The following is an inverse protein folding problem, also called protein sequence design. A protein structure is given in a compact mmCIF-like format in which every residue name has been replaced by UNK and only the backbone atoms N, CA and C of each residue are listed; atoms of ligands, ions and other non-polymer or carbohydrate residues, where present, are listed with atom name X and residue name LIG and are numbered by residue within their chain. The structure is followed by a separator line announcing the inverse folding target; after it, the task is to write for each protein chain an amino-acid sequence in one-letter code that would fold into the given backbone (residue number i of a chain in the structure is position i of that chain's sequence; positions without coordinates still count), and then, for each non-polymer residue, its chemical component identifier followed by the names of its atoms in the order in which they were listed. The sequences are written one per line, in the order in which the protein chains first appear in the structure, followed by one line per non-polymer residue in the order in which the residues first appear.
data_IF_524176100978
#
_entry.id   IF_524176100978
#
_cell.length_a   1.000
_cell.length_b   1.000
_cell.length_c   1.000
_cell.angle_alpha   90.00
_cell.angle_beta   90.00
_cell.angle_gamma   90.00
#
_symmetry.space_group_name_H-M   'P 1'
#
loop_
_entity.id
_entity.type
_entity.pdbx_description
1 polymer ?
#
# COMPACT_ATOMS: atom_id res chain seq x y z
N UNK A 1 -4.77 -23.34 11.42
CA UNK A 1 -4.44 -22.75 10.68
C UNK A 1 -3.30 -22.13 10.72
N UNK A 2 -1.70 -22.18 9.96
CA UNK A 2 -0.74 -21.72 10.29
C UNK A 2 -0.67 -20.25 9.77
N UNK A 3 0.23 -19.83 11.00
CA UNK A 3 0.40 -18.29 11.32
C UNK A 3 0.94 -17.64 9.93
N UNK A 4 0.37 -16.44 9.57
CA UNK A 4 1.22 -15.80 8.38
C UNK A 4 1.27 -14.25 8.42
N UNK A 5 2.24 -13.76 8.21
CA UNK A 5 2.91 -12.45 8.62
C UNK A 5 2.23 -11.93 6.79
N UNK A 6 2.40 -10.42 6.80
CA UNK A 6 2.02 -9.90 5.43
C UNK A 6 2.89 -10.04 4.25
N UNK A 7 4.30 -9.91 4.92
CA UNK A 7 5.61 -10.21 3.87
C UNK A 7 5.36 -11.65 3.44
N UNK A 8 4.89 -12.34 4.40
CA UNK A 8 5.04 -13.75 3.85
C UNK A 8 3.49 -14.01 2.85
N UNK A 9 2.28 -13.73 3.10
CA UNK A 9 1.66 -13.86 2.07
C UNK A 9 1.87 -13.07 1.12
N UNK A 10 2.32 -11.93 0.88
CA UNK A 10 2.58 -11.18 -0.24
C UNK A 10 3.73 -11.60 -1.20
N UNK A 11 4.80 -12.81 -0.52
CA UNK A 11 5.82 -13.46 -1.18
C UNK A 11 4.80 -14.61 -1.69
N UNK A 12 4.46 -14.93 -1.06
CA UNK A 12 3.44 -16.70 -1.62
C UNK A 12 2.49 -16.04 -2.71
N UNK A 13 1.90 -14.82 -2.73
CA UNK A 13 1.47 -14.40 -3.97
C UNK A 13 2.10 -14.17 -5.02
N UNK A 14 3.41 -13.60 -4.92
CA UNK A 14 3.74 -13.30 -5.98
C UNK A 14 4.67 -14.54 -6.72
N UNK A 15 4.93 -15.49 -6.01
CA UNK A 15 5.77 -16.54 -6.15
C UNK A 15 4.93 -17.70 -6.79
N UNK A 16 3.57 -17.79 -7.50
CA UNK A 16 2.93 -18.03 -8.72
C UNK A 16 3.38 -17.45 -9.85
N UNK A 17 2.45 -17.45 -10.74
CA UNK A 17 2.36 -16.23 -12.02
C UNK A 17 2.86 -14.66 -11.39
N UNK A 18 3.90 -13.89 -10.97
CA UNK A 18 4.25 -12.72 -10.70
C UNK A 18 4.08 -11.74 -11.53
N UNK A 19 3.97 -11.60 -12.91
CA UNK A 19 3.37 -11.05 -14.33
C UNK A 19 1.95 -11.02 -14.13
N UNK A 20 1.13 -11.90 -13.62
CA UNK A 20 -0.62 -11.23 -13.95
C UNK A 20 -0.43 -9.96 -12.99
N UNK A 21 -1.90 -9.27 -13.05
CA UNK A 21 -2.16 -8.03 -12.28
C UNK A 21 -2.53 -8.36 -10.71
N UNK A 22 -1.92 -7.27 -10.58
CA UNK A 22 -2.51 -6.83 -9.16
C UNK A 22 -3.20 -5.86 -8.82
N UNK A 23 -2.32 -4.33 -9.19
CA UNK A 23 -3.42 -3.33 -9.42
C UNK A 23 -3.33 -2.53 -10.33
N UNK A 24 -4.78 -2.67 -10.56
CA UNK A 24 -5.06 -1.32 -12.05
C UNK A 24 -5.94 -0.26 -11.27
N UNK A 25 -5.21 0.91 -11.10
CA UNK A 25 -5.65 1.89 -11.32
C UNK A 25 -5.95 3.01 -11.99
N UNK A 26 -6.69 3.77 -11.85
CA UNK A 26 -8.11 4.85 -12.51
C UNK A 26 -8.04 6.07 -11.74
N UNK A 27 -7.67 7.03 -12.28
CA UNK A 27 -8.12 8.56 -11.85
C UNK A 27 -8.94 9.48 -12.63
N UNK A 28 -10.02 9.31 -12.84
CA UNK A 28 -10.61 9.60 -13.70
C UNK A 28 -10.78 11.40 -13.78
N UNK A 29 -9.80 11.91 -12.77
CA UNK A 29 -9.62 13.55 -12.82
C UNK A 29 -8.70 13.60 -14.24
N UNK A 30 -7.58 12.84 -13.91
CA UNK A 30 -6.67 13.40 -15.15
C UNK A 30 -6.79 11.85 -16.22
N UNK A 31 -7.48 11.03 -16.45
CA UNK A 31 -7.62 10.04 -17.54
C UNK A 31 -6.25 9.19 -17.47
N UNK A 32 -5.33 8.85 -16.22
CA UNK A 32 -4.63 8.70 -15.88
C UNK A 32 -5.16 6.75 -15.93
N UNK A 33 -5.13 5.28 -16.61
CA UNK A 33 -4.89 4.17 -16.21
C UNK A 33 -3.77 3.73 -16.38
N UNK A 34 -3.16 3.06 -14.82
CA UNK A 34 -2.00 2.25 -15.36
C UNK A 34 -2.33 0.82 -14.48
N UNK A 35 -1.33 -0.28 -14.92
CA UNK A 35 -2.21 -1.65 -14.43
C UNK A 35 -0.31 -2.35 -14.32
N UNK A 36 -0.35 -2.52 -12.51
CA UNK A 36 1.08 -2.99 -12.23
C UNK A 36 0.83 -4.38 -12.23
N UNK A 37 1.70 -5.49 -12.21
CA UNK A 37 1.68 -6.79 -12.21
C UNK A 37 2.22 -7.24 -10.36
N UNK A 38 1.88 -8.24 -9.77
CA UNK A 38 2.28 -8.29 -8.36
C UNK A 38 4.26 -8.63 -8.78
N UNK A 39 4.76 -8.49 -9.88
CA UNK A 39 6.20 -8.40 -10.18
C UNK A 39 6.13 -7.34 -9.33
N UNK A 40 5.78 -6.27 -10.43
CA UNK A 40 6.20 -4.40 -10.19
C UNK A 40 5.86 -4.54 -8.85
N UNK A 41 4.63 -4.40 -8.39
CA UNK A 41 4.44 -3.69 -7.24
C UNK A 41 5.44 -4.34 -5.97
N UNK A 42 6.06 -5.89 -6.18
CA UNK A 42 7.27 -6.62 -5.51
C UNK A 42 8.59 -5.38 -5.61
N UNK A 43 8.77 -4.87 -6.67
CA UNK A 43 10.13 -4.38 -6.99
C UNK A 43 9.78 -3.14 -6.34
N UNK A 44 8.92 -1.99 -6.32
CA UNK A 44 8.09 -0.92 -5.79
C UNK A 44 8.88 -1.35 -3.96
N UNK A 45 7.84 -2.36 -3.44
CA UNK A 45 8.23 -2.89 -1.91
C UNK A 45 9.24 -2.86 -1.32
N UNK A 46 10.15 -3.55 -2.62
CA UNK A 46 11.74 -3.95 -1.99
C UNK A 46 12.63 -2.97 -1.85
N UNK A 47 12.15 -1.93 -3.24
CA UNK A 47 13.38 -0.58 -3.20
C UNK A 47 12.40 0.01 -1.57
N UNK A 48 11.07 0.43 -1.57
CA UNK A 48 10.97 0.90 -0.34
C UNK A 48 11.09 0.52 1.30
N UNK A 49 11.72 -0.75 1.47
CA UNK A 49 11.85 -1.73 2.44
C UNK A 49 13.20 -1.14 2.28
N UNK A 50 13.90 -1.50 1.51
CA UNK A 50 15.71 -1.28 1.25
C UNK A 50 15.54 0.60 1.65
N UNK A 51 15.12 1.25 0.98
CA UNK A 51 15.53 3.11 1.54
C UNK A 51 15.11 2.94 3.08
N UNK A 52 13.93 2.08 3.80
CA UNK A 52 13.71 2.47 4.99
C UNK A 52 15.04 2.04 5.89
N UNK A 53 15.55 0.38 5.68
CA UNK A 53 16.39 0.12 6.31
C UNK A 53 17.72 0.42 5.69
N UNK A 54 18.17 0.60 4.73
CA UNK A 54 19.43 0.81 4.42
C UNK A 54 19.88 2.53 4.36
N UNK A 55 18.95 3.40 3.91
CA UNK A 55 18.59 4.44 3.72
C UNK A 55 18.26 5.14 5.24
N UNK A 56 17.61 5.16 5.58
CA UNK A 56 17.14 6.00 6.81
C UNK A 56 17.17 5.24 8.09
N UNK A 57 17.93 4.23 8.02
CA UNK A 57 18.26 2.93 9.64
C UNK A 57 16.85 2.71 10.14
N UNK A 58 16.10 2.37 9.70
CA UNK A 58 14.97 2.08 10.68
C UNK A 58 14.29 0.80 10.48
N UNK A 59 13.65 0.20 10.94
CA UNK A 59 13.43 -1.10 11.20
C UNK A 59 12.21 -1.74 12.28
N UNK A 60 12.52 -3.10 13.32
CA UNK A 60 10.96 -3.08 13.94
C UNK A 60 11.81 -1.95 15.09
N UNK A 61 10.43 -1.98 15.32
CA UNK A 61 10.22 -0.97 16.67
C UNK A 61 10.25 0.56 16.48
N UNK A 62 10.39 0.65 14.83
CA UNK A 62 10.48 2.05 14.16
C UNK A 62 9.05 1.92 13.73
N UNK A 63 8.15 3.08 13.41
CA UNK A 63 7.09 3.64 12.76
C UNK A 63 7.10 4.76 12.09
N UNK A 64 5.71 4.42 11.09
CA UNK A 64 6.06 5.20 9.68
C UNK A 64 4.51 5.63 9.39
N UNK A 65 4.21 6.53 9.20
CA UNK A 65 2.97 7.27 8.55
C UNK A 65 2.65 7.66 7.24
N UNK A 66 1.45 6.94 6.88
CA UNK A 66 0.96 6.87 5.10
C UNK A 66 0.12 7.84 5.13
N UNK A 67 0.10 9.00 4.59
CA UNK A 67 -0.94 10.10 4.51
C UNK A 67 -0.99 10.30 3.08
N UNK A 68 -1.80 9.39 2.81
CA UNK A 68 -2.27 8.92 1.12
C UNK A 68 -3.46 7.92 0.81
N UNK A 69 -4.01 8.88 -0.58
CA UNK A 69 -5.70 7.85 -0.80
C UNK A 69 -4.94 7.06 -1.12
N UNK A 70 -5.84 5.48 -1.29
CA UNK A 70 -5.32 4.37 -2.26
C UNK A 70 -5.34 4.89 -3.90
N UNK A 71 -4.09 4.08 -3.54
CA UNK A 71 -3.16 4.29 -4.87
C UNK A 71 -1.80 3.03 -4.73
N UNK A 72 -1.52 2.60 -5.64
CA UNK A 72 -0.73 1.82 -6.40
C UNK A 72 0.58 1.95 -5.20
N UNK A 73 0.91 2.92 -5.48
CA UNK A 73 2.49 3.65 -4.53
C UNK A 73 2.29 3.82 -3.03
N UNK A 74 0.60 3.90 -2.67
CA UNK A 74 0.18 3.56 -1.51
C UNK A 74 0.33 2.13 -0.92
N UNK A 75 0.36 1.19 -1.89
CA UNK A 75 0.23 -0.25 -2.02
C UNK A 75 1.65 -0.58 -1.69
N UNK A 76 3.07 -0.05 -2.21
CA UNK A 76 4.26 0.18 -2.42
C UNK A 76 4.94 0.37 -0.63
N UNK A 77 4.38 1.40 -0.73
CA UNK A 77 4.93 1.55 0.71
C UNK A 77 4.30 1.12 1.75
N UNK A 78 3.33 0.59 2.28
CA UNK A 78 2.08 0.07 3.23
C UNK A 78 3.13 -1.07 3.23
N UNK A 79 3.21 -2.30 1.39
CA UNK A 79 3.94 -3.44 1.87
C UNK A 79 5.47 -3.42 2.39
N UNK A 80 6.26 -1.94 1.71
CA UNK A 80 7.49 -1.99 2.32
C UNK A 80 7.98 -1.46 3.38
N UNK A 81 6.94 -0.91 4.18
CA UNK A 81 6.81 -0.33 5.80
C UNK A 81 7.05 -1.88 6.87
N UNK A 82 5.87 -2.76 6.47
CA UNK A 82 5.76 -4.38 6.70
C UNK A 82 6.81 -5.27 6.47
N UNK A 83 7.64 -5.04 5.47
CA UNK A 83 8.50 -6.00 5.25
C UNK A 83 9.82 -5.66 6.03
N UNK A 84 10.14 -4.54 5.86
CA UNK A 84 11.18 -3.55 6.90
C UNK A 84 10.87 -3.93 7.97
N UNK A 85 9.49 -4.49 8.88
CA UNK A 85 9.56 -4.83 10.22
C UNK A 85 9.02 -2.76 10.76
N UNK A 86 8.64 -2.02 10.04
CA UNK A 86 8.07 -0.86 10.49
C UNK A 86 6.78 -0.77 10.57
N UNK A 87 6.09 -0.56 11.76
CA UNK A 87 4.94 -0.44 12.08
C UNK A 87 4.12 0.84 11.54
N UNK A 88 3.27 1.06 11.13
CA UNK A 88 2.28 2.15 10.20
C UNK A 88 1.72 2.68 11.32
N UNK A 89 1.43 3.82 11.70
CA UNK A 89 0.77 4.39 12.64
C UNK A 89 -0.48 5.60 11.80
N UNK A 90 -0.93 5.51 12.55
CA UNK A 90 -2.09 6.59 12.40
C UNK A 90 -1.47 8.19 11.82
N UNK A 91 -1.67 8.73 11.30
CA UNK A 91 -1.36 10.07 10.34
C UNK A 91 -1.32 11.13 11.11
N UNK A 92 -1.81 11.12 12.70
CA UNK A 92 -2.19 12.00 13.57
C UNK A 92 -1.02 12.05 14.47
N UNK A 93 -0.10 10.65 14.49
CA UNK A 93 0.79 10.46 15.77
C UNK A 93 1.98 10.99 14.64
N UNK A 94 3.18 11.42 16.28
CA UNK A 94 4.60 11.73 15.84
C UNK A 94 4.90 10.27 15.58
N UNK A 95 6.09 9.94 14.44
CA UNK A 95 6.28 8.91 13.82
C UNK A 95 8.15 8.93 13.32
N UNK A 96 8.53 7.88 13.37
CA UNK A 96 9.84 8.56 12.58
C UNK A 96 10.51 8.49 11.27
N UNK A 97 9.43 8.39 10.46
CA UNK A 97 9.41 8.43 8.99
C UNK A 97 7.67 8.88 8.47
N UNK A 98 7.71 10.07 7.68
CA UNK A 98 6.02 10.07 6.97
C UNK A 98 6.07 10.14 5.38
N UNK A 99 5.55 9.43 4.92
CA UNK A 99 5.33 9.56 3.83
C UNK A 99 4.07 10.16 3.05
N UNK A 100 3.86 11.81 2.42
CA UNK A 100 2.92 12.29 2.38
C UNK A 100 2.15 12.63 0.69
N UNK A 101 0.95 12.96 0.24
CA UNK A 101 0.92 13.01 -0.92
C UNK A 101 1.15 14.55 -1.11
N UNK A 102 1.48 15.26 -2.63
CA UNK A 102 1.64 16.09 -2.62
C UNK A 102 0.55 17.11 -2.18
N UNK A 103 -0.46 17.19 -2.17
CA UNK A 103 -1.80 17.71 -1.95
C UNK A 103 -1.66 18.26 -0.36
N UNK A 104 -1.19 17.25 0.56
CA UNK A 104 -1.12 17.40 1.86
C UNK A 104 0.09 17.70 2.77
N UNK A 105 1.31 18.33 2.03
CA UNK A 105 1.82 18.67 2.95
C UNK A 105 1.71 19.78 4.14
N UNK A 106 0.92 20.27 3.91
CA UNK A 106 0.12 21.34 5.00
C UNK A 106 0.12 20.53 6.02
N UNK A 107 -0.23 19.12 6.14
CA UNK A 107 -0.83 18.61 7.20
C UNK A 107 -0.27 17.13 7.31
N UNK A 108 1.21 17.43 7.06
CA UNK A 108 1.88 16.12 7.06
C UNK A 108 2.34 15.72 8.44
N UNK A 109 2.06 14.51 8.99
CA UNK A 109 2.43 14.03 10.15
C UNK A 109 3.92 14.45 10.70
N UNK A 110 4.02 14.40 12.02
CA UNK A 110 5.40 15.14 12.24
C UNK A 110 6.18 13.87 12.64
N UNK A 111 7.62 14.18 12.13
CA UNK A 111 8.62 13.37 11.75
C UNK A 111 9.61 13.42 11.55
N UNK A 112 11.20 12.98 11.80
CA UNK A 112 12.37 13.40 11.75
C UNK A 112 12.93 13.57 10.26
N UNK A 113 12.04 12.36 9.73
CA UNK A 113 11.75 12.31 7.55
C UNK A 113 10.48 11.97 7.24
N UNK A 114 10.46 13.69 6.38
CA UNK A 114 9.33 13.51 5.76
C UNK A 114 9.51 13.23 3.75
N UNK A 115 9.25 12.15 3.64
CA UNK A 115 8.88 12.02 1.87
C UNK A 115 7.50 12.49 1.12
N UNK A 116 8.14 13.60 0.45
CA UNK A 116 6.91 13.57 -0.68
C UNK A 116 6.60 12.86 -1.79
N UNK A 117 5.48 12.67 -1.79
CA UNK A 117 4.77 11.34 -2.71
C UNK A 117 4.36 12.04 -3.79
N UNK A 118 4.81 12.33 -4.84
CA UNK A 118 3.89 13.03 -6.46
C UNK A 118 3.01 11.31 -6.47
N UNK A 119 1.73 12.20 -6.87
CA UNK A 119 0.73 11.18 -7.34
C UNK A 119 0.37 11.70 -9.04
N UNK A 120 1.38 11.85 -9.16
CA UNK A 120 1.40 12.44 -11.07
C UNK A 120 0.96 11.03 -12.02
N UNK A 121 0.62 10.72 -13.14
CA UNK A 121 1.01 9.71 -13.80
C UNK A 121 2.36 9.35 -13.96
N UNK A 122 2.67 8.07 -14.25
CA UNK A 122 4.01 7.73 -14.79
C UNK A 122 4.56 7.75 -13.58
N UNK A 123 4.24 7.75 -12.08
CA UNK A 123 5.51 8.21 -10.87
C UNK A 123 6.33 9.47 -11.56
N UNK A 124 5.71 9.85 -11.87
CA UNK A 124 6.75 11.47 -11.81
C UNK A 124 7.09 12.14 -10.91
N UNK A 125 8.50 12.81 -10.36
CA UNK A 125 8.61 13.45 -9.14
C UNK A 125 8.23 14.52 -9.37
N UNK A 126 8.15 15.40 -8.34
CA UNK A 126 7.36 16.14 -7.36
C UNK A 126 7.77 17.54 -8.52
N UNK A 127 7.30 18.38 -8.98
CA UNK A 127 8.05 19.68 -9.69
C UNK A 127 8.92 20.15 -8.32
N UNK A 128 7.97 20.73 -7.32
CA UNK A 128 8.62 21.48 -6.33
C UNK A 128 8.21 21.08 -4.67
N UNK A 129 9.31 20.33 -4.65
CA UNK A 129 9.07 19.91 -3.13
C UNK A 129 9.29 21.16 -1.39
N UNK A 130 8.25 21.19 -0.73
CA UNK A 130 8.71 22.26 0.21
C UNK A 130 9.85 21.82 0.93
N UNK A 131 10.31 22.79 1.46
CA UNK A 131 11.66 22.67 2.65
C UNK A 131 11.34 22.16 3.86
N UNK A 132 12.58 20.90 3.36
CA UNK A 132 12.54 19.87 4.63
C UNK A 132 11.47 18.48 4.24
N UNK A 133 11.55 18.79 2.81
CA UNK A 133 10.35 17.39 2.65
C UNK A 133 11.16 16.84 1.10
N UNK A 134 11.42 15.62 1.11
CA UNK A 134 12.31 15.01 0.44
C UNK A 134 11.66 14.48 -0.52
N UNK A 135 11.81 14.37 -2.52
CA UNK A 135 10.94 13.69 -3.38
C UNK A 135 11.37 11.85 -3.25
N UNK A 136 10.16 11.20 -2.32
CA UNK A 136 10.17 10.28 -2.75
C UNK A 136 10.61 9.37 -3.95
N UNK A 137 10.11 9.89 -5.09
CA UNK A 137 10.58 8.91 -6.31
C UNK A 137 11.43 9.26 -6.89
N UNK A 138 12.64 10.48 -6.21
CA UNK A 138 14.21 10.76 -6.55
C UNK A 138 14.48 9.80 -5.87
N UNK A 139 14.29 9.84 -4.26
CA UNK A 139 14.92 8.83 -3.45
C UNK A 139 14.98 7.43 -3.69
N UNK A 140 13.65 6.92 -3.65
CA UNK A 140 13.82 5.35 -3.93
C UNK A 140 14.09 4.77 -4.95
N UNK A 141 14.23 5.08 -5.95
CA UNK A 141 14.97 4.76 -7.22
C UNK A 141 16.66 4.46 -7.33
N UNK A 142 16.77 4.69 -5.69
CA UNK A 142 18.44 4.46 -5.86
C UNK A 142 18.62 3.37 -5.45
N UNK A 143 17.78 2.66 -4.72
CA UNK A 143 17.84 1.31 -3.73
C UNK A 143 17.28 0.43 -4.67
N UNK A 144 17.71 -1.17 -4.68
CA UNK A 144 17.92 -2.41 -5.14
C UNK A 144 16.19 -2.63 -5.38
N UNK A 145 16.00 -3.92 -6.35
CA UNK A 145 14.56 -4.14 -6.54
C UNK A 145 14.54 -5.42 -5.51
N UNK A 146 15.60 -5.87 -5.01
CA UNK A 146 15.39 -6.98 -4.35
C UNK A 146 15.68 -6.25 -2.75
N UNK A 147 15.09 -7.01 -1.82
CA UNK A 147 15.34 -6.87 -0.07
C UNK A 147 15.50 -7.83 0.49
N UNK A 148 16.67 -8.32 0.14
CA UNK A 148 17.10 -9.23 1.00
C UNK A 148 17.87 -9.45 2.77
N UNK A 149 17.11 -8.15 3.19
CA UNK A 149 17.01 -7.52 4.69
C UNK A 149 17.34 -8.81 5.72
N UNK A 150 18.16 -8.27 6.75
CA UNK A 150 18.05 -9.07 7.99
C UNK A 150 17.01 -9.00 8.46
N UNK A 151 16.14 -7.97 8.19
CA UNK A 151 14.88 -8.25 9.55
C UNK A 151 13.98 -9.14 9.09
N UNK A 152 14.48 -9.79 10.12
CA UNK A 152 12.83 -11.39 10.06
C UNK A 152 11.65 -10.72 10.90
N UNK A 153 10.93 -10.30 10.18
CA UNK A 153 9.53 -9.73 10.61
C UNK A 153 8.46 -11.66 11.12
N UNK A 154 7.85 -11.56 12.51
CA UNK A 154 7.20 -12.06 13.20
C UNK A 154 5.67 -11.80 13.04
N UNK A 155 5.22 -12.74 13.17
CA UNK A 155 3.64 -12.73 13.27
C UNK A 155 3.13 -12.32 14.31
N UNK A 156 3.62 -12.27 15.41
CA UNK A 156 3.04 -10.80 16.55
C UNK A 156 3.67 -9.73 16.31
N UNK A 157 4.56 -9.26 15.41
CA UNK A 157 5.18 -7.79 15.51
C UNK A 157 3.86 -7.12 15.16
N UNK A 158 3.95 -5.30 15.45
CA UNK A 158 3.10 -4.62 15.36
C UNK A 158 3.38 -4.21 14.03
N UNK A 159 1.92 -4.59 13.01
CA UNK A 159 1.81 -3.66 11.96
C UNK A 159 1.47 -2.79 11.44
N UNK A 160 0.31 -2.38 12.55
CA UNK A 160 -0.67 -1.40 13.11
C UNK A 160 -0.48 -0.74 14.41
N UNK A 161 -0.17 0.71 14.81
CA UNK A 161 0.49 1.33 16.17
C UNK A 161 -0.76 2.49 15.75
N UNK A 162 -1.10 3.37 17.26
CA UNK A 162 -1.45 4.54 17.25
C UNK A 162 -2.80 4.77 17.12
N UNK A 163 -3.37 3.35 17.11
CA UNK A 163 -5.01 3.63 16.15
C UNK A 163 -6.00 4.28 17.35
N UNK A 164 -6.94 5.25 16.35
CA UNK A 164 -8.04 5.50 17.12
C UNK A 164 -8.57 5.43 17.80
N UNK A 165 -8.54 6.05 19.29
CA UNK A 165 -8.82 4.82 20.60
C UNK A 165 -7.79 4.08 21.25
N UNK A 166 -6.75 4.12 21.13
CA UNK A 166 -5.57 3.79 21.16
C UNK A 166 -5.30 1.93 20.97
N UNK A 167 -4.28 1.10 20.78
CA UNK A 167 -4.06 -0.03 20.88
C UNK A 167 -3.16 -0.39 19.63
N UNK A 168 -2.46 -1.58 19.19
CA UNK A 168 -1.89 -1.51 17.88
C UNK A 168 -2.99 -2.97 17.35
N UNK A 169 -2.10 -3.86 16.13
CA UNK A 169 -2.93 -4.80 15.25
C UNK A 169 -1.11 -5.57 15.17
N UNK A 170 -1.02 -6.48 15.24
CA UNK A 170 -0.31 -7.76 14.52
C UNK A 170 0.05 -8.04 13.02
N UNK A 171 0.87 -8.58 12.39
CA UNK A 171 0.37 -8.83 11.36
C UNK A 171 -0.20 -10.03 10.96
N UNK A 172 0.30 -10.83 11.79
CA UNK A 172 -1.01 -11.84 11.32
C UNK A 172 -2.07 -11.84 11.80
N UNK A 173 -2.69 -10.43 12.64
CA UNK A 173 -3.79 -10.05 12.98
C UNK A 173 -4.27 -9.34 11.55
N UNK A 174 -3.57 -8.67 10.87
CA UNK A 174 -4.07 -7.88 9.72
C UNK A 174 -4.47 -8.81 8.53
N UNK A 175 -3.61 -9.56 8.57
CA UNK A 175 -3.86 -11.22 7.75
C UNK A 175 -5.22 -11.62 7.78
N UNK A 176 -5.38 -12.55 8.75
CA UNK A 176 -6.67 -13.00 9.42
C UNK A 176 -7.90 -11.75 8.98
N UNK A 177 -7.11 -10.63 9.10
CA UNK A 177 -8.51 -9.53 8.97
C UNK A 177 -9.03 -9.58 7.40
N UNK A 178 -8.11 -9.31 6.41
CA UNK A 178 -8.19 -9.43 5.45
C UNK A 178 -8.96 -10.57 4.82
N UNK A 179 -8.42 -11.87 4.87
CA UNK A 179 -9.62 -13.11 4.87
C UNK A 179 -10.89 -13.03 5.13
N UNK A 180 -11.33 -12.67 6.67
CA UNK A 180 -12.78 -12.31 7.31
C UNK A 180 -13.37 -11.44 6.19
N UNK A 181 -12.94 -10.29 5.88
CA UNK A 181 -13.15 -9.55 5.41
C UNK A 181 -13.59 -9.75 3.29
N UNK A 182 -12.91 -10.63 3.47
CA UNK A 182 -12.69 -11.61 1.75
C UNK A 182 -14.64 -12.49 2.21
N UNK A 183 -14.01 -13.09 3.47
CA UNK A 183 -15.80 -13.56 3.44
C UNK A 183 -17.07 -12.67 3.43
N UNK A 184 -16.79 -12.20 4.39
CA UNK A 184 -17.67 -11.13 4.33
C UNK A 184 -18.27 -10.40 3.30
N UNK A 185 -17.37 -9.94 2.22
CA UNK A 185 -17.89 -9.58 1.44
C UNK A 185 -18.19 -10.37 0.23
N UNK A 186 -18.28 -12.00 0.53
CA UNK A 186 -18.38 -13.14 -0.63
C UNK A 186 -17.34 -12.93 -2.07
N UNK A 187 -16.00 -12.24 -1.53
CA UNK A 187 -14.85 -12.36 -2.64
C UNK A 187 -14.06 -13.74 -2.68
N UNK A 188 -14.30 -14.24 -3.68
CA UNK A 188 -13.97 -15.43 -4.06
C UNK A 188 -12.18 -15.56 -4.17
N UNK A 189 -12.10 -17.06 -3.78
CA UNK A 189 -9.79 -16.99 -4.59
C UNK A 189 -9.92 -16.35 -6.09
N UNK A 190 -8.38 -16.34 -6.18
CA UNK A 190 -8.45 -15.24 -7.25
C UNK A 190 -9.37 -14.57 -7.92
N UNK A 191 -10.24 -13.72 -7.43
CA UNK A 191 -11.00 -13.21 -7.70
C UNK A 191 -10.50 -11.60 -8.02
N UNK A 192 -10.87 -10.84 -9.15
CA UNK A 192 -10.07 -9.54 -9.86
C UNK A 192 -11.58 -8.82 -9.62
N UNK A 193 -11.72 -8.07 -8.21
CA UNK A 193 -12.38 -7.08 -7.69
C UNK A 193 -12.07 -5.47 -8.36
N UNK A 194 -13.85 -5.15 -8.55
CA UNK A 194 -13.40 -3.59 -8.34
C UNK A 194 -13.81 -2.21 -7.29
N UNK A 195 -13.26 -1.49 -6.93
CA UNK A 195 -13.53 -0.37 -6.08
C UNK A 195 -13.06 0.81 -6.40
N UNK A 196 -13.85 1.39 -5.84
CA UNK A 196 -14.48 2.80 -6.43
C UNK A 196 -14.90 4.09 -4.96
N UNK A 197 -13.79 4.73 -4.74
CA UNK A 197 -13.91 5.86 -3.68
C UNK A 197 -12.57 6.39 -3.27
N UNK A 198 -12.68 7.77 -2.93
CA UNK A 198 -11.38 8.42 -2.30
C UNK A 198 -10.75 7.96 -0.66
N UNK A 199 -11.54 7.06 -0.10
CA UNK A 199 -11.23 6.75 1.49
C UNK A 199 -11.56 5.57 1.75
N UNK A 200 -10.94 4.41 0.89
CA UNK A 200 -11.23 3.22 0.87
C UNK A 200 -9.75 3.23 2.11
N UNK A 201 -9.98 2.27 2.83
CA UNK A 201 -9.29 1.69 4.09
C UNK A 201 -8.29 0.68 3.20
N UNK A 202 -6.94 0.27 3.69
CA UNK A 202 -6.13 -0.70 2.86
C UNK A 202 -6.55 -2.02 3.41
N UNK A 203 -7.45 -2.35 4.20
CA UNK A 203 -7.99 -3.51 4.35
C UNK A 203 -9.01 -4.00 3.12
N UNK A 204 -9.87 -3.31 2.74
CA UNK A 204 -10.96 -3.47 1.62
C UNK A 204 -9.96 -3.48 0.14
N UNK A 205 -8.74 -3.05 0.12
CA UNK A 205 -8.80 -2.51 -1.31
C UNK A 205 -6.51 -3.27 -1.84
N UNK A 206 -6.35 -3.39 -0.55
CA UNK A 206 -4.69 -4.40 -0.67
C UNK A 206 -4.73 -5.65 0.52
N UNK A 207 -5.33 -5.73 1.41
CA UNK A 207 -5.32 -6.45 2.35
C UNK A 207 -6.03 -7.88 1.97
N UNK A 208 -6.97 -7.59 1.45
CA UNK A 208 -8.54 -8.65 1.55
C UNK A 208 -8.39 -8.60 -0.25
N UNK A 209 -7.88 -8.21 -1.64
CA UNK A 209 -7.21 -9.21 -2.46
C UNK A 209 -6.37 -9.53 -2.52
N UNK A 210 -5.15 -9.28 -1.50
CA UNK A 210 -3.86 -10.10 -1.34
C UNK A 210 -4.30 -11.65 -0.59
N UNK A 211 -5.20 -10.94 0.31
CA UNK A 211 -5.52 -12.86 1.31
C UNK A 211 -6.36 -13.58 0.40
N UNK A 212 -6.52 -13.01 -0.93
CA UNK A 212 -7.85 -14.32 -1.91
C UNK A 212 -6.96 -14.20 -2.87
N UNK A 213 -5.08 -14.34 -2.88
CA UNK A 213 -4.60 -14.20 -4.07
C UNK A 213 -5.06 -13.66 -5.57
N UNK A 214 -6.32 -12.29 -5.30
CA UNK A 214 -6.72 -11.40 -6.70
C UNK A 214 -6.40 -10.65 -7.09
N UNK A 215 -6.92 -9.63 -7.57
CA UNK A 215 -6.21 -8.79 -7.70
C UNK A 215 -7.53 -7.48 -7.77
N UNK A 216 -6.78 -6.35 -7.91
CA UNK A 216 -7.79 -5.47 -7.65
C UNK A 216 -7.62 -3.71 -8.38
N UNK A 217 -8.86 -3.39 -8.78
CA UNK A 217 -8.95 -2.34 -9.95
C UNK A 217 -9.31 -1.10 -9.01
N UNK A 218 -8.93 -0.31 -9.04
CA UNK A 218 -8.82 1.06 -7.91
C UNK A 218 -9.41 2.20 -8.20
N UNK A 219 -10.61 3.08 -8.49
CA UNK A 219 -10.86 3.82 -9.14
C UNK A 219 -10.97 5.20 -8.06
N UNK A 220 -10.57 6.19 -8.63
CA UNK A 220 -10.37 7.52 -8.18
C UNK A 220 -10.93 8.39 -8.71
N UNK A 221 -11.90 9.35 -8.10
CA UNK A 221 -12.61 10.69 -8.65
C UNK A 221 -13.65 9.96 -10.03
N UNK A 222 -13.96 8.91 -10.04
CA UNK A 222 -15.22 8.17 -10.85
C UNK A 222 -17.01 8.90 -10.55
N UNK A 223 -16.97 10.31 -9.94
CA UNK A 223 -18.04 10.43 -10.14
C UNK A 223 -18.89 10.31 -11.29
N UNK A 224 -19.83 10.02 -11.37
CA UNK A 224 -20.03 10.29 -13.20
C UNK A 224 -19.86 9.46 -13.97
N UNK A 225 -18.84 8.43 -13.75
CA UNK A 225 -18.61 6.95 -14.59
C UNK A 225 -19.55 5.96 -14.16
N UNK A 226 -19.70 5.08 -15.22
CA UNK A 226 -20.34 3.62 -15.24
C UNK A 226 -19.09 3.11 -15.18
N UNK A 227 -19.41 2.58 -13.64
CA UNK A 227 -18.21 1.63 -12.80
C UNK A 227 -18.90 0.01 -13.06
N UNK A 228 -19.65 -0.16 -13.89
CA UNK A 228 -20.55 -1.33 -14.54
C UNK A 228 -19.73 -2.18 -15.71
N UNK A 229 -19.61 -0.74 -16.47
CA UNK A 229 -19.33 -1.31 -17.49
C UNK A 229 -17.74 -1.42 -17.79
N UNK A 230 -17.24 -0.17 -16.80
CA UNK A 230 -16.13 -0.60 -16.16
C UNK A 230 -15.64 -1.97 -15.68
N UNK A 231 -16.21 -2.27 -14.88
CA UNK A 231 -15.98 -3.82 -14.50
C UNK A 231 -15.76 -5.02 -15.38
N UNK A 232 -17.22 -4.88 -16.19
CA UNK A 232 -17.32 -5.35 -17.52
C UNK A 232 -15.86 -5.27 -18.26
N UNK A 233 -15.39 -4.13 -18.59
CA UNK A 233 -13.60 -4.13 -19.40
C UNK A 233 -12.75 -4.64 -19.21
N UNK A 234 -12.68 -4.78 -17.51
CA UNK A 234 -11.91 -4.88 -16.87
C UNK A 234 -11.66 -6.48 -16.29
N UNK A 235 -12.72 -7.42 -16.74
CA UNK A 235 -13.30 -8.50 -16.27
C UNK A 235 -13.44 -8.74 -14.55
N UNK A 236 -13.57 -7.64 -13.86
CA UNK A 236 -13.85 -7.60 -12.35
C UNK A 236 -15.10 -7.86 -11.65
N UNK A 237 -15.25 -8.38 -10.94
CA UNK A 237 -16.07 -7.93 -9.74
C UNK A 237 -16.27 -6.44 -9.35
N UNK A 238 -17.27 -5.94 -9.28
CA UNK A 238 -17.62 -4.56 -8.62
C UNK A 238 -18.39 -4.99 -6.94
N UNK A 239 -17.33 -4.14 -6.41
CA UNK A 239 -17.91 -4.72 -4.99
C UNK A 239 -17.78 -3.70 -4.22
N UNK A 240 -19.04 -3.20 -3.36
CA UNK A 240 -19.08 -1.91 -2.66
C UNK A 240 -18.54 -2.38 -1.06
N UNK A 241 -17.50 -1.72 -0.65
CA UNK A 241 -17.42 -1.12 1.06
C UNK A 241 -17.60 -0.19 1.54
N UNK A 242 -18.40 -0.10 2.22
CA UNK A 242 -19.24 0.80 3.45
C UNK A 242 -18.45 0.93 4.67
#
# INVERSE_FOLDING_TARGET
MERVNIPQMFAAATGGDAARPFITYYDDATGERVELSYLTVANWTNKTANLLVDGSGLGPGSTAAVAMPAHWLTAALLLGCWSAGVAVAHETADVDVAFVGGDRFGDAPKSPETYGVSLKPMAFRLDDAPEGIVDFLTEVRNFGDHFGGSTVVGDDDPALVALPGGGARTQAELVASGGRRAGELEVAAGARILLAGDRLRPLDWLLMPLAVGGSVVLCRNSDGVDLDARAATEKAVRVDVS
#
